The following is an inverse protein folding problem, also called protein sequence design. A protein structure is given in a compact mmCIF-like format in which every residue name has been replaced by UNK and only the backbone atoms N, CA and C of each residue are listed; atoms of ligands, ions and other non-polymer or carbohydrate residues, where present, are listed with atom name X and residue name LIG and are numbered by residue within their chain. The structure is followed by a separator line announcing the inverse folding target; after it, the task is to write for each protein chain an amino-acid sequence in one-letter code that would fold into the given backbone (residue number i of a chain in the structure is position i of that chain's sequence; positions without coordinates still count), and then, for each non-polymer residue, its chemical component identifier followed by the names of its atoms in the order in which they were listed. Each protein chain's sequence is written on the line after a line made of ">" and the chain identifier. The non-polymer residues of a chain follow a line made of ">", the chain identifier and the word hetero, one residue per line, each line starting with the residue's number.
data_IF_072358551108
#
_entry.id   IF_072358551108
#
_cell.length_a   1.000
_cell.length_b   1.000
_cell.length_c   1.000
_cell.angle_alpha   90.00
_cell.angle_beta   90.00
_cell.angle_gamma   90.00
#
_symmetry.space_group_name_H-M   'P 1'
#
loop_
_entity.id
_entity.type
_entity.pdbx_description
1 polymer ?
#
# COMPACT_ATOMS: atom_id res chain seq x y z
N UNK A 1 2.85 -10.23 -15.99
CA UNK A 1 3.60 -9.38 -14.48
C UNK A 1 3.31 -9.51 -13.56
N UNK A 2 3.69 -8.89 -12.74
CA UNK A 2 3.48 -8.88 -10.84
C UNK A 2 2.18 -7.93 -10.80
N UNK A 3 2.24 -7.24 -11.65
CA UNK A 3 1.35 -5.95 -11.60
C UNK A 3 -0.02 -6.64 -11.91
N UNK A 4 -0.32 -6.80 -12.84
CA UNK A 4 -1.47 -7.33 -13.78
C UNK A 4 -1.87 -8.76 -12.71
N UNK A 5 -0.98 -9.55 -12.17
CA UNK A 5 -1.31 -10.49 -11.48
C UNK A 5 -2.38 -10.11 -9.82
N UNK A 6 -1.85 -8.86 -9.53
CA UNK A 6 -2.39 -8.56 -8.49
C UNK A 6 -3.11 -6.89 -8.78
N UNK A 7 -3.39 -6.82 -9.81
CA UNK A 7 -4.72 -5.94 -10.27
C UNK A 7 -5.67 -6.66 -10.20
N UNK A 8 -5.58 -8.12 -11.44
CA UNK A 8 -6.90 -9.01 -10.83
C UNK A 8 -7.31 -9.77 -9.96
N UNK A 9 -6.34 -10.05 -9.03
CA UNK A 9 -6.88 -10.30 -7.28
C UNK A 9 -7.81 -9.16 -6.78
N UNK A 10 -7.00 -7.83 -7.00
CA UNK A 10 -8.48 -6.90 -6.17
C UNK A 10 -9.37 -6.59 -6.96
N UNK A 11 -9.26 -6.76 -8.28
CA UNK A 11 -10.55 -6.87 -9.08
C UNK A 11 -11.59 -7.33 -8.97
N UNK A 12 -11.00 -8.70 -8.66
CA UNK A 12 -11.80 -9.95 -7.89
C UNK A 12 -12.58 -10.29 -6.98
N UNK A 13 -11.92 -8.90 -5.89
CA UNK A 13 -12.31 -8.76 -4.72
C UNK A 13 -13.87 -8.30 -5.06
N UNK A 14 -14.53 -7.51 -5.85
CA UNK A 14 -15.22 -6.87 -6.28
C UNK A 14 -16.24 -6.99 -7.27
N UNK A 15 -16.01 -8.59 -7.88
CA UNK A 15 -16.70 -9.57 -8.93
C UNK A 15 -17.94 -9.61 -8.71
N UNK A 16 -18.61 -9.07 -8.11
CA UNK A 16 -20.33 -8.96 -7.73
C UNK A 16 -20.88 -7.55 -8.37
N UNK A 17 -19.90 -6.64 -8.40
CA UNK A 17 -20.19 -5.09 -8.44
C UNK A 17 -20.65 -4.87 -10.11
N UNK A 18 -21.12 -4.42 -10.39
CA UNK A 18 -21.41 -3.86 -12.04
C UNK A 18 -20.35 -3.44 -12.35
N UNK A 19 -20.15 -4.08 -14.32
CA UNK A 19 -19.00 -3.96 -14.78
C UNK A 19 -18.68 -2.53 -15.21
N UNK A 20 -20.14 -1.07 -14.62
CA UNK A 20 -19.76 -0.30 -15.59
C UNK A 20 -18.70 0.72 -14.16
N UNK A 21 -19.27 0.15 -13.08
CA UNK A 21 -18.80 0.73 -12.29
C UNK A 21 -17.23 0.55 -11.97
N UNK A 22 -17.03 -1.28 -11.70
CA UNK A 22 -15.62 -1.09 -12.52
C UNK A 22 -14.89 -0.54 -13.05
N UNK A 23 -14.96 -0.78 -14.17
CA UNK A 23 -14.85 -0.12 -15.60
C UNK A 23 -14.06 1.52 -15.03
N UNK A 24 -14.91 2.30 -14.74
CA UNK A 24 -14.80 3.88 -13.85
C UNK A 24 -13.62 3.82 -12.88
N UNK A 25 -13.10 2.52 -12.55
CA UNK A 25 -12.33 2.47 -11.27
C UNK A 25 -11.43 1.74 -11.72
N UNK A 26 -11.04 1.48 -13.24
CA UNK A 26 -9.69 0.62 -13.49
C UNK A 26 -8.53 1.35 -13.21
N UNK A 27 -8.22 2.51 -13.37
CA UNK A 27 -7.09 2.92 -13.15
C UNK A 27 -6.68 2.89 -11.79
N UNK A 28 -7.58 3.60 -10.95
CA UNK A 28 -7.74 3.17 -9.20
C UNK A 28 -7.12 1.34 -9.06
N UNK A 29 -7.77 0.68 -9.35
CA UNK A 29 -7.49 -0.85 -9.52
C UNK A 29 -5.72 -0.69 -10.01
N UNK A 30 -5.24 -0.42 -11.24
CA UNK A 30 -4.10 -0.52 -10.87
C UNK A 30 -3.26 0.33 -10.33
N UNK A 31 -3.60 1.17 -10.02
CA UNK A 31 -2.22 1.87 -9.32
C UNK A 31 -2.55 1.47 -7.43
N UNK A 32 -3.41 0.63 -7.59
CA UNK A 32 -3.67 0.33 -5.78
C UNK A 32 -2.42 -1.08 -6.12
N UNK A 33 -2.50 -1.92 -7.28
CA UNK A 33 -2.04 -3.09 -7.59
C UNK A 33 -0.09 -2.64 -7.67
N UNK A 34 -0.03 -1.33 -8.10
CA UNK A 34 0.99 -1.15 -8.29
C UNK A 34 1.54 -0.58 -7.08
N UNK A 35 1.15 -0.18 -6.11
CA UNK A 35 1.39 -0.05 -4.42
C UNK A 35 1.43 -1.02 -4.07
N UNK A 36 0.90 -2.10 -4.13
CA UNK A 36 1.38 -3.25 -3.73
C UNK A 36 2.29 -4.19 -3.95
N UNK A 37 2.66 -4.04 -5.06
CA UNK A 37 3.86 -4.79 -5.73
C UNK A 37 5.19 -3.74 -5.14
N UNK A 38 4.73 -2.47 -5.20
CA UNK A 38 6.16 -1.67 -4.37
C UNK A 38 6.39 -2.24 -3.32
N UNK A 39 4.95 -1.92 -2.20
CA UNK A 39 5.29 -2.59 -1.29
C UNK A 39 5.90 -3.71 -0.50
N UNK A 40 5.45 -4.68 -1.36
CA UNK A 40 6.48 -6.14 -1.49
C UNK A 40 7.41 -6.42 -2.10
N UNK A 41 8.12 -5.26 -2.56
CA UNK A 41 9.50 -5.75 -3.32
C UNK A 41 10.46 -4.01 -2.03
N UNK A 42 9.59 -3.09 -1.56
CA UNK A 42 10.42 -2.81 -0.10
C UNK A 42 10.66 -3.75 0.89
N UNK A 43 9.42 -4.09 1.81
CA UNK A 43 9.80 -5.05 2.10
C UNK A 43 10.76 -6.21 2.39
N UNK A 44 11.00 -6.51 0.97
CA UNK A 44 12.18 -7.54 0.47
C UNK A 44 13.54 -6.45 1.09
N UNK A 45 13.42 -5.63 0.25
CA UNK A 45 15.08 -4.64 0.98
C UNK A 45 15.03 -4.69 2.15
N UNK A 46 14.03 -4.12 2.79
CA UNK A 46 14.03 -3.98 4.69
C UNK A 46 14.24 -5.71 5.37
N UNK A 47 14.05 -6.47 4.70
CA UNK A 47 14.43 -7.84 5.03
C UNK A 47 15.67 -8.10 5.50
N UNK A 48 16.98 -7.29 4.13
CA UNK A 48 17.87 -7.30 4.36
C UNK A 48 18.85 -6.47 4.68
N UNK A 49 18.41 -5.27 4.85
CA UNK A 49 18.53 -4.07 5.45
C UNK A 49 18.16 -3.78 6.98
N UNK A 50 17.35 -3.88 7.38
CA UNK A 50 16.20 -3.09 8.32
C UNK A 50 16.25 -1.97 7.74
N UNK A 51 15.50 -0.84 8.74
CA UNK A 51 15.20 0.43 8.47
C UNK A 51 15.89 1.41 9.16
N UNK A 52 16.72 0.51 9.82
CA UNK A 52 17.88 1.59 10.27
C UNK A 52 19.45 0.85 11.07
N UNK A 53 20.48 1.26 10.23
CA UNK A 53 21.68 1.15 10.38
C UNK A 53 22.57 1.31 11.62
N UNK A 54 22.15 -0.32 12.27
CA UNK A 54 22.62 -0.48 14.03
C UNK A 54 24.32 0.37 13.98
N UNK A 55 24.97 0.72 14.32
CA UNK A 55 26.44 0.08 14.94
C UNK A 55 26.04 0.12 15.89
N UNK A 56 27.42 -0.98 15.83
CA UNK A 56 27.66 -2.51 16.80
C UNK A 56 27.40 -1.89 18.42
N UNK A 57 28.84 -0.90 18.24
CA UNK A 57 29.08 -0.57 19.59
C UNK A 57 28.76 0.73 20.34
N UNK A 58 28.29 1.38 19.42
CA UNK A 58 27.85 3.17 19.88
C UNK A 58 26.65 3.35 19.64
N UNK A 59 25.59 3.39 20.43
CA UNK A 59 24.62 3.67 20.29
C UNK A 59 23.77 5.09 19.51
N UNK A 60 24.46 6.12 19.67
CA UNK A 60 24.35 7.22 19.24
C UNK A 60 24.63 7.49 17.83
N UNK A 61 25.14 6.38 17.06
CA UNK A 61 25.33 6.61 15.62
C UNK A 61 24.99 6.28 14.83
N UNK A 62 23.33 5.48 15.23
CA UNK A 62 22.28 5.29 14.23
C UNK A 62 21.68 6.06 13.40
N UNK A 63 21.46 5.65 12.15
CA UNK A 63 21.17 5.90 10.75
C UNK A 63 19.94 5.36 9.69
N UNK A 64 18.85 6.14 9.88
CA UNK A 64 18.27 6.03 9.31
C UNK A 64 18.16 5.73 7.57
N UNK A 65 17.91 4.37 7.26
CA UNK A 65 17.81 4.18 5.92
C UNK A 65 16.38 4.73 4.74
N UNK A 66 17.03 4.92 3.85
CA UNK A 66 16.06 5.78 2.71
C UNK A 66 14.35 4.62 2.98
N UNK A 67 14.60 3.42 2.90
CA UNK A 67 13.68 2.77 2.31
C UNK A 67 12.92 2.80 4.07
N UNK A 68 12.92 3.29 5.05
CA UNK A 68 12.25 3.64 6.02
C UNK A 68 11.23 4.64 6.04
N UNK A 69 11.26 5.53 5.35
CA UNK A 69 10.38 7.05 4.88
C UNK A 69 9.69 6.51 3.89
N UNK A 70 10.09 5.69 2.76
CA UNK A 70 9.04 5.18 1.60
C UNK A 70 8.37 4.46 1.83
N UNK A 71 8.58 3.25 2.50
CA UNK A 71 7.61 2.39 3.12
C UNK A 71 6.33 2.72 4.08
N UNK A 72 6.88 3.66 4.71
CA UNK A 72 5.63 4.38 5.09
C UNK A 72 4.44 5.32 4.15
N UNK A 73 5.53 5.72 3.17
CA UNK A 73 4.32 6.50 2.29
C UNK A 73 3.46 5.65 1.58
N UNK A 74 4.47 4.38 0.27
CA UNK A 74 3.65 3.64 0.45
C UNK A 74 2.65 2.51 0.89
N UNK A 75 2.69 2.38 1.87
CA UNK A 75 1.95 2.25 2.99
C UNK A 75 0.59 2.65 2.88
N UNK A 76 0.88 3.97 3.50
CA UNK A 76 -0.25 4.82 3.48
C UNK A 76 -0.92 4.86 2.65
N UNK A 77 -0.67 5.15 0.92
CA UNK A 77 -1.03 5.61 0.10
C UNK A 77 -1.88 4.08 -0.40
N UNK A 78 -1.19 2.90 -0.11
CA UNK A 78 -1.97 1.83 -0.39
C UNK A 78 -3.72 1.97 0.47
N UNK A 79 -3.08 1.87 1.47
CA UNK A 79 -4.20 1.54 2.64
C UNK A 79 -5.44 2.95 2.46
N UNK A 80 -4.91 3.70 2.03
CA UNK A 80 -5.95 5.11 1.16
C UNK A 80 -6.97 4.85 -0.06
N UNK A 81 -6.04 3.85 -0.39
CA UNK A 81 -6.59 3.70 -2.17
C UNK A 81 -7.45 2.25 -2.09
N UNK A 82 -7.11 1.38 -1.31
CA UNK A 82 -8.15 0.25 -1.21
C UNK A 82 -9.36 0.36 0.01
N UNK A 83 -8.99 1.53 1.11
CA UNK A 83 -10.33 1.68 1.78
C UNK A 83 -10.90 3.12 0.54
N UNK A 84 -10.98 3.67 -0.29
CA UNK A 84 -11.29 4.44 -1.29
C UNK A 84 -12.20 3.38 -2.48
N UNK A 85 -11.61 2.35 -2.69
CA UNK A 85 -11.89 1.67 -3.40
C UNK A 85 -13.27 0.96 -2.91
N UNK A 86 -13.34 0.51 -1.53
CA UNK A 86 -14.13 0.17 -0.63
C UNK A 86 -14.87 0.50 -0.42
N UNK A 87 -15.04 1.97 0.17
CA UNK A 87 -16.40 2.48 0.37
C UNK A 87 -16.78 3.12 -0.83
N UNK A 88 -16.22 3.36 -1.93
CA UNK A 88 -17.24 3.69 -3.21
C UNK A 88 -17.78 2.27 -3.88
N UNK A 89 -17.34 0.99 -3.81
CA UNK A 89 -17.86 0.10 -4.11
C UNK A 89 -18.68 -0.91 -3.17
N UNK A 90 -19.21 -0.03 -1.91
CA UNK A 90 -20.07 -0.38 -0.73
C UNK A 90 -19.64 -2.16 0.16
N UNK A 91 -18.66 -1.93 0.24
CA UNK A 91 -17.88 -3.15 1.15
C UNK A 91 -16.78 -2.49 2.19
N UNK A 92 -17.54 -1.70 2.93
CA UNK A 92 -17.52 -0.46 3.98
C UNK A 92 -16.17 -1.26 4.72
N UNK A 93 -15.42 -1.21 4.91
CA UNK A 93 -14.41 -1.99 6.06
C UNK A 93 -14.31 -0.65 7.15
N UNK A 94 -14.74 -1.12 8.40
CA UNK A 94 -15.01 -0.32 9.75
C UNK A 94 -14.01 1.19 9.58
N UNK A 95 -14.42 2.44 9.30
CA UNK A 95 -13.78 3.51 8.99
C UNK A 95 -12.50 3.87 10.16
N UNK A 96 -13.09 3.47 11.19
CA UNK A 96 -12.59 4.22 12.37
C UNK A 96 -11.23 4.19 12.86
N UNK A 97 -10.22 3.08 12.09
CA UNK A 97 -9.25 3.16 11.82
C UNK A 97 -8.24 3.89 10.95
N UNK A 98 -9.07 4.41 9.99
CA UNK A 98 -7.91 5.02 8.74
C UNK A 98 -8.28 6.79 8.88
N UNK A 99 -8.76 7.44 9.78
CA UNK A 99 -8.69 8.93 9.90
C UNK A 99 -7.69 9.53 9.89
N UNK A 100 -6.44 8.84 10.94
CA UNK A 100 -5.13 8.86 11.48
C UNK A 100 -3.85 8.76 10.39
N UNK A 101 -4.80 8.37 8.99
CA UNK A 101 -3.54 8.52 7.68
C UNK A 101 -3.61 9.87 7.35
N UNK A 102 -4.31 10.40 7.24
CA UNK A 102 -4.48 11.95 6.47
C UNK A 102 -3.28 12.51 6.70
N UNK A 103 -2.68 12.67 8.05
CA UNK A 103 -1.55 13.21 8.59
C UNK A 103 -0.20 12.81 7.54
N UNK A 104 -0.33 11.95 6.47
CA UNK A 104 0.78 11.52 5.84
C UNK A 104 0.73 11.64 4.40
N UNK A 105 -0.07 12.30 3.78
CA UNK A 105 -0.42 12.51 1.93
C UNK A 105 0.79 13.49 1.90
#
# INVERSE_FOLDING_TARGET
>A
MKIEKEYQKIKDLFNDIDDKQLSLLDGAFLECARLKVELDDLHKIISKTGLVKVHPDNFEMQKELPVSKLIVKTRANYLNYIAKLSNILGRNIDDDDFDDLEDFE
#
